data_IF_384474688938
#
_entry.id   IF_384474688938
#
_cell.length_a   1.000
_cell.length_b   1.000
_cell.length_c   1.000
_cell.angle_alpha   90.00
_cell.angle_beta   90.00
_cell.angle_gamma   90.00
#
_symmetry.space_group_name_H-M   'P 1'
#
loop_
_entity.id
_entity.type
_entity.pdbx_description
1 polymer ?
#
# COMPACT_ATOMS: atom_id res chain seq x y z
N UNK A 1 5.18 42.79 -0.91
CA UNK A 1 6.47 42.02 -1.86
C UNK A 1 6.33 40.56 -2.10
N UNK A 2 5.90 40.11 -3.60
CA UNK A 2 5.50 39.03 -3.98
C UNK A 2 6.67 37.87 -4.26
N UNK A 3 6.88 37.34 -3.31
CA UNK A 3 7.57 36.36 -2.76
C UNK A 3 7.18 35.04 -3.29
N UNK A 4 5.98 35.02 -4.00
CA UNK A 4 5.79 33.50 -4.53
C UNK A 4 6.73 33.00 -5.71
N UNK A 5 8.07 32.58 -4.99
CA UNK A 5 8.90 31.80 -6.01
C UNK A 5 8.24 30.54 -6.78
N UNK A 6 8.46 30.27 -7.79
CA UNK A 6 7.94 28.67 -8.64
C UNK A 6 7.84 27.75 -7.97
N UNK A 7 7.09 27.22 -6.46
CA UNK A 7 7.41 25.99 -5.83
C UNK A 7 7.47 25.40 -7.05
N UNK A 8 8.29 23.94 -7.52
CA UNK A 8 8.44 23.25 -8.01
C UNK A 8 7.29 22.07 -7.95
N UNK A 9 6.28 21.85 -8.70
CA UNK A 9 5.27 20.27 -8.03
C UNK A 9 5.33 19.35 -8.78
N UNK A 10 5.07 18.17 -7.80
CA UNK A 10 5.87 17.11 -7.91
C UNK A 10 5.14 16.00 -8.50
N UNK A 11 3.68 16.27 -8.13
CA UNK A 11 2.50 15.59 -7.93
C UNK A 11 2.23 16.02 -9.75
N UNK A 12 1.62 15.18 -10.57
CA UNK A 12 1.29 15.14 -11.95
C UNK A 12 0.64 14.21 -12.49
N UNK A 13 -0.24 14.38 -13.88
CA UNK A 13 -1.05 13.29 -14.13
C UNK A 13 -0.13 12.71 -15.70
N UNK A 14 -0.01 11.88 -15.99
CA UNK A 14 0.44 11.38 -17.01
C UNK A 14 -1.08 10.93 -17.94
N UNK A 15 -1.73 11.36 -19.16
CA UNK A 15 -2.63 10.63 -19.94
C UNK A 15 -1.86 9.44 -20.65
N UNK A 16 -3.05 8.25 -20.75
CA UNK A 16 -2.20 7.41 -21.53
C UNK A 16 -3.51 7.03 -22.28
N UNK A 17 -3.49 6.02 -23.50
CA UNK A 17 -4.31 6.09 -24.59
C UNK A 17 -5.54 4.39 -23.94
N UNK A 18 -4.85 4.33 -23.06
CA UNK A 18 -5.83 3.46 -22.20
C UNK A 18 -5.60 3.16 -20.67
N UNK A 19 -4.98 4.34 -20.67
CA UNK A 19 -4.81 4.08 -18.71
C UNK A 19 -4.74 5.54 -18.28
N UNK A 20 -4.65 6.23 -17.57
CA UNK A 20 -4.02 7.28 -16.65
C UNK A 20 -3.16 6.77 -15.72
N UNK A 21 -1.90 7.90 -15.34
CA UNK A 21 -1.01 7.88 -14.16
C UNK A 21 -0.69 8.67 -13.28
N UNK A 22 -1.70 8.59 -12.28
CA UNK A 22 -1.48 10.04 -11.08
C UNK A 22 -0.04 9.77 -10.31
N UNK A 23 0.61 10.50 -10.50
CA UNK A 23 2.39 10.76 -9.35
C UNK A 23 1.43 11.66 -8.45
N UNK A 24 1.39 10.99 -7.11
CA UNK A 24 1.43 11.91 -6.11
C UNK A 24 2.44 12.34 -5.17
N UNK A 25 2.06 13.40 -4.48
CA UNK A 25 3.30 13.83 -3.53
C UNK A 25 2.89 14.21 -2.40
N UNK A 26 4.02 13.17 -1.76
CA UNK A 26 3.57 12.76 -0.54
C UNK A 26 4.38 13.08 0.70
N UNK A 27 5.98 13.81 -0.29
CA UNK A 27 7.16 14.36 0.84
C UNK A 27 7.01 15.23 1.01
N UNK A 28 6.93 16.57 -0.12
CA UNK A 28 6.76 17.92 0.27
C UNK A 28 5.11 18.73 0.00
N UNK A 29 4.12 17.79 0.54
CA UNK A 29 2.55 18.36 0.72
C UNK A 29 2.31 17.45 1.45
N UNK A 30 3.02 17.15 2.72
CA UNK A 30 2.89 16.20 3.90
C UNK A 30 2.42 18.00 4.74
N UNK A 31 0.74 17.28 5.73
CA UNK A 31 0.35 17.96 7.17
C UNK A 31 1.15 17.53 7.75
N UNK A 32 1.86 18.47 8.67
CA UNK A 32 2.21 18.84 10.22
C UNK A 32 1.48 19.39 11.19
N UNK A 33 0.62 18.85 11.98
CA UNK A 33 0.33 19.77 12.80
C UNK A 33 0.76 20.30 13.32
N UNK A 34 0.22 21.95 13.36
CA UNK A 34 1.10 22.85 13.97
C UNK A 34 0.85 23.21 15.56
N UNK A 35 0.07 22.50 16.56
CA UNK A 35 -0.44 22.60 17.71
C UNK A 35 0.53 20.95 18.78
N UNK A 36 0.83 19.74 17.74
CA UNK A 36 1.41 18.65 17.82
C UNK A 36 2.91 18.54 18.49
N UNK A 37 2.83 17.88 19.23
CA UNK A 37 4.91 17.23 18.90
C UNK A 37 5.62 17.37 17.64
N UNK A 38 6.47 17.62 17.62
CA UNK A 38 7.56 17.57 16.17
C UNK A 38 7.78 15.87 15.67
N UNK A 39 7.38 14.82 16.84
CA UNK A 39 7.51 13.76 16.77
C UNK A 39 6.10 13.02 16.47
N UNK A 40 5.28 14.09 15.99
CA UNK A 40 3.49 13.30 15.59
C UNK A 40 4.14 12.82 13.84
N UNK A 41 3.70 11.68 13.60
CA UNK A 41 3.59 11.03 12.19
C UNK A 41 2.65 12.21 11.71
N UNK A 42 3.64 12.93 10.64
CA UNK A 42 2.74 13.84 9.38
C UNK A 42 1.67 13.05 8.89
N UNK A 43 0.22 13.49 8.12
CA UNK A 43 -0.48 13.49 7.18
C UNK A 43 0.32 13.60 5.99
N UNK A 44 0.86 12.03 4.96
CA UNK A 44 1.10 11.75 4.14
C UNK A 44 1.12 13.01 2.98
N UNK A 45 -0.43 13.29 3.00
CA UNK A 45 -1.34 14.06 2.32
C UNK A 45 -1.73 14.91 2.76
N UNK A 46 -1.45 16.29 3.13
CA UNK A 46 -2.10 17.82 3.52
C UNK A 46 -3.81 17.58 3.23
N UNK A 47 -4.63 18.09 3.85
CA UNK A 47 -5.98 18.43 3.62
C UNK A 47 -6.19 19.39 1.99
N UNK A 48 -5.69 20.50 1.59
CA UNK A 48 -5.71 20.68 0.70
C UNK A 48 -4.94 20.04 -0.79
N UNK A 49 -3.90 19.20 -0.40
CA UNK A 49 -3.20 18.63 -1.35
C UNK A 49 -4.00 17.31 -1.34
N UNK A 50 -4.58 16.96 -0.63
CA UNK A 50 -6.24 15.97 -1.14
C UNK A 50 -7.10 16.71 -2.16
N UNK A 51 -7.52 17.61 -2.08
CA UNK A 51 -8.16 18.28 -3.51
C UNK A 51 -7.56 18.47 -4.22
N UNK A 52 -6.29 19.53 -4.89
CA UNK A 52 -5.46 19.46 -5.90
C UNK A 52 -5.11 17.85 -6.36
N UNK A 53 -4.34 17.06 -5.53
CA UNK A 53 -3.78 15.65 -6.25
C UNK A 53 -4.69 14.63 -6.43
N UNK A 54 -6.15 14.76 -5.73
CA UNK A 54 -6.91 12.95 -5.79
C UNK A 54 -8.72 13.72 -5.90
N UNK A 55 -8.74 14.84 -6.46
CA UNK A 55 -10.02 15.12 -6.99
C UNK A 55 -10.40 14.86 -8.69
N UNK A 56 -9.29 15.00 -9.21
CA UNK A 56 -9.57 14.66 -10.43
C UNK A 56 -9.75 12.86 -10.80
N UNK A 57 -9.03 11.88 -9.92
CA UNK A 57 -10.26 10.95 -9.80
C UNK A 57 -11.17 10.80 -9.76
N UNK A 58 -12.07 11.42 -9.32
CA UNK A 58 -13.50 11.48 -8.96
C UNK A 58 -14.50 12.14 -10.29
N UNK A 59 -13.48 13.35 -11.17
CA UNK A 59 -14.03 13.84 -12.19
C UNK A 59 -14.22 12.44 -13.61
N UNK A 60 -13.61 11.71 -13.26
CA UNK A 60 -13.61 10.92 -14.46
C UNK A 60 -13.06 11.66 -16.02
N UNK A 61 -12.46 13.29 -15.40
CA UNK A 61 -11.79 13.71 -16.35
C UNK A 61 -10.76 13.02 -17.00
N UNK A 62 -10.62 12.05 -17.62
CA UNK A 62 -9.96 11.49 -19.22
C UNK A 62 -10.31 13.27 -20.07
N UNK A 63 -9.59 13.79 -19.71
CA UNK A 63 -10.03 15.07 -20.58
C UNK A 63 -9.41 15.35 -22.04
N UNK A 64 -9.22 13.95 -22.67
CA UNK A 64 -8.55 14.26 -23.96
C UNK A 64 -8.70 12.44 -24.70
N UNK A 65 -9.67 11.74 -23.93
CA UNK A 65 -9.66 10.30 -24.72
C UNK A 65 -10.97 10.69 -25.39
N UNK A 66 -11.17 11.24 -27.04
CA UNK A 66 -11.91 11.26 -27.63
C UNK A 66 -12.78 9.80 -28.27
N UNK A 67 -14.60 9.92 -27.61
CA UNK A 67 -14.85 8.49 -27.80
C UNK A 67 -14.89 8.09 -29.38
N UNK A 68 -13.67 7.26 -30.22
CA UNK A 68 -14.06 7.29 -31.14
C UNK A 68 -15.08 5.61 -31.17
N UNK A 69 -16.37 5.75 -32.12
CA UNK A 69 -17.18 4.48 -31.77
C UNK A 69 -17.14 2.98 -31.94
N UNK A 70 -15.36 2.57 -31.83
CA UNK A 70 -15.49 1.05 -31.46
C UNK A 70 -14.82 1.26 -29.80
N UNK A 71 -15.22 0.49 -29.50
CA UNK A 71 -15.48 -0.60 -28.58
C UNK A 71 -14.13 -0.30 -27.66
N UNK A 72 -13.64 0.82 -27.06
CA UNK A 72 -12.48 0.55 -26.56
C UNK A 72 -12.33 0.17 -24.73
N UNK A 73 -11.46 -0.42 -25.01
CA UNK A 73 -11.37 -1.41 -23.34
C UNK A 73 -10.93 -0.24 -22.68
N UNK A 74 -11.60 -0.52 -20.76
CA UNK A 74 -11.44 0.13 -19.52
C UNK A 74 -10.19 0.63 -19.29
N UNK A 75 -10.47 2.16 -19.61
CA UNK A 75 -8.84 2.95 -19.01
C UNK A 75 -8.58 2.67 -17.66
N UNK A 76 -7.58 2.16 -17.29
CA UNK A 76 -6.79 1.90 -15.99
C UNK A 76 -6.35 3.14 -15.26
N UNK A 77 -6.91 3.36 -13.71
CA UNK A 77 -6.02 4.44 -12.98
C UNK A 77 -4.26 3.59 -12.27
N UNK A 78 -3.45 4.14 -12.83
CA UNK A 78 -1.96 4.04 -11.96
C UNK A 78 -2.10 4.94 -10.91
N UNK A 79 -2.13 4.52 -9.80
CA UNK A 79 -1.65 5.53 -8.67
C UNK A 79 0.05 5.31 -8.25
N UNK A 80 0.61 6.67 -8.35
CA UNK A 80 1.81 6.09 -7.90
C UNK A 80 2.36 6.81 -6.75
N UNK A 81 2.36 5.81 -5.90
CA UNK A 81 2.60 6.53 -4.60
C UNK A 81 3.88 6.07 -3.76
N UNK A 82 5.11 7.35 -3.22
CA UNK A 82 6.77 6.93 -3.10
C UNK A 82 6.45 5.94 -2.01
N UNK A 83 5.70 6.08 -0.92
CA UNK A 83 5.81 4.74 0.01
C UNK A 83 4.47 3.64 0.02
N UNK A 84 4.75 2.72 0.55
CA UNK A 84 3.66 1.82 0.32
C UNK A 84 2.18 2.61 1.54
N UNK A 85 1.37 2.39 0.57
CA UNK A 85 -0.07 2.20 0.94
C UNK A 85 -0.07 1.77 1.83
N UNK A 86 0.19 -0.04 1.55
CA UNK A 86 -0.03 -1.45 2.84
C UNK A 86 1.20 -1.86 2.74
N UNK A 87 1.42 -1.84 4.02
CA UNK A 87 2.76 -2.48 4.88
C UNK A 87 2.52 -3.77 5.24
N UNK A 88 3.90 -4.47 5.26
CA UNK A 88 3.86 -5.88 6.02
C UNK A 88 3.35 -5.35 7.59
N UNK A 89 2.75 -6.22 8.73
CA UNK A 89 2.76 -6.16 9.59
C UNK A 89 3.92 -5.94 10.74
N UNK A 90 4.71 -6.88 10.31
CA UNK A 90 5.85 -6.33 11.06
C UNK A 90 6.45 -5.14 10.80
N UNK A 91 6.86 -4.56 9.87
CA UNK A 91 7.15 -3.18 9.32
C UNK A 91 6.32 -2.23 10.22
N UNK A 92 4.84 -2.24 10.52
CA UNK A 92 4.00 -1.79 11.09
C UNK A 92 4.45 -1.42 12.63
N UNK A 93 4.64 -2.79 13.29
CA UNK A 93 5.07 -3.18 14.58
C UNK A 93 6.51 -2.53 15.12
N UNK A 94 7.45 -2.40 14.12
CA UNK A 94 8.82 -1.95 14.10
C UNK A 94 8.45 -0.24 14.04
N UNK A 95 7.89 0.12 13.23
CA UNK A 95 7.20 1.66 13.10
C UNK A 95 6.72 2.15 14.06
N UNK A 96 5.88 1.52 14.97
CA UNK A 96 5.14 1.28 16.31
C UNK A 96 5.92 1.65 17.31
N UNK A 97 6.84 0.60 17.46
CA UNK A 97 8.06 0.70 18.77
C UNK A 97 8.92 1.64 18.41
N UNK A 98 9.18 2.37 17.17
CA UNK A 98 10.16 3.11 17.09
C UNK A 98 9.19 4.41 17.54
N UNK A 99 8.25 4.88 17.67
CA UNK A 99 7.26 5.72 18.02
C UNK A 99 6.88 5.84 19.18
N UNK A 100 6.80 4.35 19.91
CA UNK A 100 6.44 4.90 21.17
C UNK A 100 8.10 4.86 22.13
N UNK A 101 9.20 4.73 21.64
CA UNK A 101 10.38 4.75 21.96
C UNK A 101 11.28 6.69 21.77
N UNK A 102 10.11 7.08 21.31
CA UNK A 102 10.96 8.60 20.39
C UNK A 102 11.88 8.43 19.50
N UNK A 103 12.20 7.22 18.66
CA UNK A 103 13.06 7.14 18.04
C UNK A 103 12.42 6.94 15.98
N UNK A 104 11.57 8.20 16.37
CA UNK A 104 10.99 8.74 14.75
C UNK A 104 11.89 8.54 13.81
N UNK A 105 13.03 9.30 13.71
CA UNK A 105 14.31 8.76 12.21
C UNK A 105 14.53 7.53 11.91
N UNK A 106 14.46 6.52 13.01
CA UNK A 106 14.93 5.40 12.94
C UNK A 106 14.40 4.46 11.88
N UNK A 107 13.10 4.71 11.90
CA UNK A 107 12.40 2.91 11.24
C UNK A 107 11.53 4.37 10.22
N UNK A 108 11.45 5.62 9.37
CA UNK A 108 10.69 5.82 8.35
C UNK A 108 9.43 5.83 9.33
N UNK A 109 9.04 6.42 10.29
CA UNK A 109 7.70 6.35 10.94
C UNK A 109 6.91 7.15 10.09
N UNK A 110 7.70 8.42 9.89
CA UNK A 110 7.01 9.56 9.09
C UNK A 110 6.39 9.45 7.84
N UNK A 111 6.68 7.81 7.60
CA UNK A 111 6.55 7.51 5.83
C UNK A 111 5.42 6.40 5.42
N UNK A 112 4.76 6.23 7.03
CA UNK A 112 3.47 4.72 7.39
C UNK A 112 2.47 5.72 7.27
N UNK A 113 1.74 5.02 5.93
CA UNK A 113 0.40 5.37 5.74
C UNK A 113 -0.62 4.94 7.10
N UNK A 114 -0.54 3.90 7.97
CA UNK A 114 -0.20 3.11 9.06
C UNK A 114 -0.64 3.91 10.36
N UNK A 115 0.21 5.12 10.28
CA UNK A 115 -0.25 5.66 11.64
C UNK A 115 -1.03 7.12 11.71
N UNK A 116 -1.50 7.63 10.44
CA UNK A 116 -2.07 8.18 10.20
C UNK A 116 -3.17 8.14 9.48
N UNK A 117 -4.36 7.46 9.92
CA UNK A 117 -5.49 6.50 9.97
C UNK A 117 -6.59 7.47 9.21
N UNK A 118 -6.44 8.69 9.49
CA UNK A 118 -7.79 9.04 8.38
C UNK A 118 -7.51 9.59 7.91
N UNK A 119 -6.15 10.19 7.10
CA UNK A 119 -5.90 10.59 5.80
C UNK A 119 -5.41 9.11 4.79
N UNK A 120 -5.35 7.98 5.46
CA UNK A 120 -5.65 6.93 4.73
C UNK A 120 -6.61 6.25 4.61
N UNK A 121 -7.60 6.44 5.65
CA UNK A 121 -9.42 6.39 4.96
C UNK A 121 -10.00 7.00 4.25
N UNK A 122 -9.44 8.46 4.03
CA UNK A 122 -9.63 9.42 3.01
C UNK A 122 -9.25 8.86 1.68
N UNK A 123 -7.76 8.75 1.61
CA UNK A 123 -7.29 8.29 0.56
C UNK A 123 -8.16 6.89 -0.49
N UNK A 124 -7.93 6.04 0.83
CA UNK A 124 -9.56 4.97 0.21
C UNK A 124 -10.57 5.37 -0.51
N UNK A 125 -11.64 6.47 0.46
CA UNK A 125 -12.33 6.54 -0.36
C UNK A 125 -12.41 6.99 -1.96
N UNK A 126 -11.47 7.65 -1.86
CA UNK A 126 -10.99 8.04 -3.34
C UNK A 126 -10.89 7.39 -4.23
N UNK A 127 -9.79 6.26 -4.08
CA UNK A 127 -9.51 5.08 -4.32
C UNK A 127 -10.53 4.35 -4.81
N UNK A 128 -11.25 4.06 -4.21
CA UNK A 128 -12.77 3.62 -4.58
C UNK A 128 -14.22 4.53 -5.38
N UNK A 129 -13.47 5.48 -5.38
CA UNK A 129 -15.04 5.93 -5.97
C UNK A 129 -14.18 6.34 -7.10
N UNK A 130 -13.01 6.48 -7.67
CA UNK A 130 -12.59 6.47 -8.65
C UNK A 130 -13.53 5.39 -9.67
N UNK A 131 -14.03 6.28 -11.32
CA UNK A 131 -14.72 5.11 -12.11
C UNK A 131 -14.02 3.99 -12.81
N UNK A 132 -12.65 3.88 -12.63
CA UNK A 132 -11.77 3.11 -13.27
C UNK A 132 -11.20 2.21 -12.03
N UNK A 133 -10.72 1.33 -12.56
CA UNK A 133 -9.82 -0.13 -12.12
C UNK A 133 -8.44 0.75 -11.44
N UNK A 134 -8.18 0.54 -10.02
CA UNK A 134 -7.43 1.58 -9.69
C UNK A 134 -6.11 0.56 -9.20
N UNK A 135 -4.82 0.60 -9.66
CA UNK A 135 -3.50 0.01 -9.51
C UNK A 135 -2.29 1.18 -9.05
N UNK A 136 -1.82 0.51 -7.57
CA UNK A 136 -0.97 1.79 -6.72
C UNK A 136 -0.10 0.72 -7.32
N UNK A 137 1.20 1.81 -7.67
CA UNK A 137 2.63 1.71 -7.77
C UNK A 137 3.73 1.80 -6.81
N UNK A 138 4.40 1.19 -5.96
CA UNK A 138 4.86 2.06 -5.00
C UNK A 138 6.24 1.44 -4.46
N UNK A 139 6.95 1.91 -3.94
CA UNK A 139 8.55 1.83 -3.60
C UNK A 139 9.06 2.17 -2.32
N UNK A 140 10.34 2.88 -2.93
CA UNK A 140 10.83 2.95 -1.20
C UNK A 140 11.17 2.14 0.30
N UNK A 141 10.70 0.84 0.06
CA UNK A 141 10.89 -0.12 1.68
C UNK A 141 11.72 -0.65 1.36
N UNK A 142 13.11 -1.09 0.61
CA UNK A 142 13.46 -2.10 0.29
C UNK A 142 13.49 -3.14 0.11
N UNK A 143 12.34 -4.05 -0.23
CA UNK A 143 11.21 -4.82 -0.82
C UNK A 143 10.44 -4.71 -2.00
N UNK A 144 10.44 -5.74 -2.87
CA UNK A 144 9.40 -6.06 -3.31
C UNK A 144 8.35 -6.89 -3.10
N UNK A 145 7.10 -6.53 -3.59
CA UNK A 145 6.22 -7.25 -3.70
C UNK A 145 5.10 -7.31 -3.95
N UNK A 146 3.94 -7.73 -3.54
CA UNK A 146 2.03 -7.57 -4.39
C UNK A 146 1.17 -7.94 -3.16
N UNK A 147 0.23 -6.95 -3.47
CA UNK A 147 -1.09 -6.95 -2.42
C UNK A 147 -2.40 -7.08 -3.21
N UNK A 148 -3.11 -7.45 -2.78
CA UNK A 148 -4.51 -7.04 -3.02
C UNK A 148 -6.03 -6.47 -1.93
N UNK A 149 -6.71 -5.91 -2.31
CA UNK A 149 -7.25 -5.12 -1.10
C UNK A 149 -9.24 -5.20 -1.94
N UNK A 150 -9.84 -5.95 -1.09
CA UNK A 150 -10.64 -6.38 -1.65
C UNK A 150 -11.77 -5.53 -0.81
N UNK A 151 -12.32 -4.24 -1.24
CA UNK A 151 -13.08 -3.17 -0.48
C UNK A 151 -14.93 -2.85 -0.90
N UNK A 152 -15.60 -3.35 0.40
CA UNK A 152 -16.54 -3.32 0.69
C UNK A 152 -17.48 -2.23 1.47
N UNK A 153 -18.55 -2.04 0.75
CA UNK A 153 -19.47 -0.82 0.88
C UNK A 153 -20.85 -0.83 1.71
N UNK A 154 -21.32 -0.86 3.02
CA UNK A 154 -22.82 -0.88 3.19
C UNK A 154 -23.18 0.34 2.42
N UNK A 155 -24.31 -0.20 1.13
CA UNK A 155 -25.39 0.59 0.46
C UNK A 155 -26.00 1.59 1.82
N UNK A 156 -26.53 1.09 2.36
CA UNK A 156 -27.37 2.18 2.65
C UNK A 156 -27.21 2.82 4.15
N UNK A 157 -25.98 3.06 4.20
CA UNK A 157 -25.21 4.02 4.90
C UNK A 157 -24.05 5.29 3.91
N UNK A 158 -24.07 4.37 2.74
CA UNK A 158 -23.84 5.24 1.89
C UNK A 158 -24.19 6.58 0.93
N UNK A 159 -25.73 5.75 0.58
CA UNK A 159 -26.64 6.82 0.38
C UNK A 159 -27.28 7.99 1.26
N UNK A 160 -26.97 7.87 2.81
CA UNK A 160 -27.40 9.28 3.26
C UNK A 160 -26.99 10.64 3.34
N UNK A 161 -26.36 10.88 2.37
CA UNK A 161 -26.10 12.02 1.87
C UNK A 161 -27.38 12.70 0.74
N UNK A 162 -27.90 11.86 0.72
CA UNK A 162 -29.38 12.99 0.20
C UNK A 162 -30.23 12.43 1.18
N UNK A 163 -30.97 13.44 1.58
CA UNK A 163 -31.90 13.61 2.88
C UNK A 163 -33.27 12.35 2.79
N UNK A 164 -33.13 12.12 4.25
CA UNK A 164 -34.75 11.60 4.96
C UNK A 164 -34.75 10.85 6.11
N UNK A 165 -35.49 11.06 6.67
CA UNK A 165 -35.53 10.68 7.85
C UNK A 165 -35.66 8.87 8.25
N UNK A 166 -34.95 8.45 9.46
CA UNK A 166 -34.84 7.29 9.89
C UNK A 166 -36.12 6.46 10.13
N UNK A 167 -36.55 5.64 9.30
CA UNK A 167 -37.38 4.83 9.92
C UNK A 167 -36.83 3.75 10.60
N UNK A 168 -37.28 3.26 12.08
CA UNK A 168 -36.62 2.57 12.99
C UNK A 168 -37.12 0.85 13.20
N UNK A 169 -37.53 0.56 12.12
CA UNK A 169 -37.74 -1.13 11.72
C UNK A 169 -37.45 -2.11 10.85
N UNK A 170 -36.75 -2.36 10.86
CA UNK A 170 -36.16 -3.37 10.08
C UNK A 170 -34.93 -4.22 10.07
N UNK A 171 -34.94 -5.23 11.16
CA UNK A 171 -33.42 -6.09 11.37
C UNK A 171 -33.50 -6.67 10.04
N UNK A 172 -32.84 -6.03 8.85
CA UNK A 172 -32.05 -6.62 7.88
C UNK A 172 -30.63 -6.57 8.18
N UNK A 173 -30.17 -7.89 8.15
CA UNK A 173 -28.36 -7.38 7.68
C UNK A 173 -28.19 -6.52 6.45
N UNK A 174 -27.14 -5.70 7.27
CA UNK A 174 -26.71 -4.92 6.07
C UNK A 174 -26.13 -5.69 4.73
N UNK A 175 -26.71 -5.01 3.76
CA UNK A 175 -26.22 -5.60 2.58
C UNK A 175 -25.24 -5.19 1.82
N UNK A 176 -23.90 -5.81 2.34
CA UNK A 176 -22.58 -5.39 2.07
C UNK A 176 -22.43 -5.80 1.06
N UNK A 177 -22.01 -4.91 0.12
CA UNK A 177 -21.67 -5.25 -1.87
C UNK A 177 -20.04 -4.84 -1.17
N UNK A 178 -19.50 -6.04 -2.41
CA UNK A 178 -18.37 -5.74 -3.37
C UNK A 178 -18.30 -4.69 -3.75
N UNK A 179 -17.80 -3.38 -3.73
CA UNK A 179 -17.69 -2.12 -4.69
C UNK A 179 -16.48 -2.20 -5.64
N UNK A 180 -15.47 -2.86 -5.01
CA UNK A 180 -14.05 -3.07 -5.77
C UNK A 180 -12.89 -3.83 -5.22
N UNK A 181 -12.10 -3.76 -6.17
CA UNK A 181 -10.49 -4.76 -5.84
C UNK A 181 -9.33 -3.60 -6.99
N UNK A 182 -8.44 -3.41 -5.37
CA UNK A 182 -7.52 -2.25 -6.24
C UNK A 182 -6.28 -3.46 -5.66
N UNK A 183 -5.20 -3.09 -6.43
CA UNK A 183 -3.41 -3.89 -6.33
C UNK A 183 -2.94 -2.99 -6.00
N UNK A 184 -1.81 -3.41 -5.26
CA UNK A 184 -0.67 -2.69 -4.83
C UNK A 184 0.40 -3.43 -5.48
N UNK A 185 1.56 -2.85 -6.44
CA UNK A 185 2.67 -2.97 -6.74
C UNK A 185 3.80 -2.59 -6.10
N UNK A 186 4.60 -3.75 -5.31
CA UNK A 186 5.58 -2.78 -4.89
C UNK A 186 6.47 -3.33 -5.78
N UNK A 187 7.74 -2.14 -5.65
CA UNK A 187 9.21 -2.75 -6.37
C UNK A 187 10.20 -1.51 -5.35
N UNK A 188 11.22 -1.89 -5.13
CA UNK A 188 12.33 -1.25 -4.07
C UNK A 188 13.20 -0.80 -5.52
N UNK A 189 13.78 0.27 -5.31
CA UNK A 189 14.54 1.04 -6.03
C UNK A 189 16.20 0.05 -6.18
N UNK A 190 17.14 0.38 -6.89
CA UNK A 190 18.24 -0.87 -7.41
C UNK A 190 19.05 0.16 -5.94
N UNK A 191 20.07 -0.61 -5.04
CA UNK A 191 20.65 -0.43 -4.46
C UNK A 191 20.58 0.57 -2.95
N UNK A 192 18.23 -0.35 -3.11
CA UNK A 192 17.37 0.07 -1.81
C UNK A 192 17.20 -1.16 -1.36
N UNK A 193 18.03 -1.70 -0.44
CA UNK A 193 18.22 -3.17 -0.18
C UNK A 193 19.01 -3.32 1.44
N UNK A 194 17.71 -4.07 2.66
CA UNK A 194 18.24 -3.62 4.30
C UNK A 194 18.62 -5.40 4.51
N UNK A 195 19.25 -5.39 5.50
CA UNK A 195 19.39 -6.63 6.43
C UNK A 195 17.90 -7.52 6.73
N UNK A 196 17.54 -6.94 7.39
CA UNK A 196 16.07 -6.71 7.94
C UNK A 196 15.23 -7.19 6.54
N UNK A 197 14.95 -6.73 5.29
CA UNK A 197 14.47 -7.19 4.21
C UNK A 197 15.11 -8.86 3.78
N UNK A 198 16.19 -8.80 3.73
CA UNK A 198 16.98 -10.17 3.69
C UNK A 198 16.29 -11.05 3.93
N UNK A 199 16.18 -10.88 5.87
CA UNK A 199 15.61 -11.75 6.54
C UNK A 199 14.15 -11.99 5.85
N UNK A 200 12.94 -10.53 5.63
CA UNK A 200 12.01 -11.06 4.72
C UNK A 200 11.70 -11.93 3.83
N UNK A 201 13.03 -12.04 3.52
CA UNK A 201 13.15 -12.79 1.71
C UNK A 201 13.22 -14.70 1.60
N UNK A 202 13.53 -14.99 3.07
CA UNK A 202 13.99 -16.06 3.61
C UNK A 202 12.51 -16.83 4.02
N UNK A 203 12.84 -18.71 3.83
CA UNK A 203 11.92 -19.46 3.98
C UNK A 203 11.22 -18.84 5.99
N UNK A 204 12.54 -18.26 6.70
CA UNK A 204 11.96 -18.56 8.07
C UNK A 204 10.29 -17.41 8.36
N UNK A 205 10.57 -16.70 7.20
CA UNK A 205 8.90 -15.50 7.11
C UNK A 205 7.82 -16.40 6.37
N UNK A 206 8.51 -17.61 5.66
CA UNK A 206 7.19 -18.74 5.45
C UNK A 206 6.45 -19.51 6.14
N UNK A 207 7.19 -19.95 7.60
CA UNK A 207 6.62 -20.57 9.10
C UNK A 207 5.40 -19.24 9.24
N UNK A 208 5.38 -18.21 9.20
CA UNK A 208 4.44 -16.83 9.81
C UNK A 208 4.28 -16.62 8.58
N UNK A 209 3.18 -17.01 7.59
CA UNK A 209 2.87 -15.67 6.78
C UNK A 209 2.22 -15.00 6.98
N UNK A 210 2.11 -13.70 5.86
CA UNK A 210 1.41 -12.63 6.34
C UNK A 210 0.12 -13.35 6.65
N UNK A 211 -0.59 -12.31 7.75
CA UNK A 211 -2.12 -12.76 7.47
C UNK A 211 -2.90 -11.94 6.69
N UNK A 212 -3.72 -11.75 6.09
CA UNK A 212 -5.02 -11.22 6.02
C UNK A 212 -5.49 -10.41 7.02
N UNK A 213 -5.60 -8.94 6.63
CA UNK A 213 -5.96 -8.13 7.43
C UNK A 213 -7.40 -7.75 7.04
N UNK A 214 -8.14 -7.46 8.14
CA UNK A 214 -9.69 -6.95 7.69
C UNK A 214 -9.81 -5.98 8.70
N UNK A 215 -10.59 -5.03 8.00
CA UNK A 215 -10.57 -3.35 8.25
C UNK A 215 -11.77 -2.67 8.58
N UNK A 216 -12.18 -1.63 9.03
CA UNK A 216 -13.77 -1.31 8.96
C UNK A 216 -13.56 0.06 9.10
N UNK A 217 -14.59 0.88 8.41
CA UNK A 217 -13.90 2.77 8.43
C UNK A 217 -15.58 3.77 8.49
N UNK A 218 -15.50 4.25 8.67
CA UNK A 218 -16.37 5.17 8.75
C UNK A 218 -15.95 6.50 7.97
N UNK A 219 -16.62 7.30 7.19
CA UNK A 219 -16.42 8.71 6.70
C UNK A 219 -16.57 10.20 7.37
N UNK A 220 -17.13 9.79 8.43
CA UNK A 220 -17.92 10.75 9.13
C UNK A 220 -17.86 10.48 11.06
N UNK A 221 -16.84 11.04 11.72
CA UNK A 221 -15.68 11.26 10.90
C UNK A 221 -14.79 10.52 10.45
N UNK A 222 -13.91 10.99 10.07
CA UNK A 222 -13.07 9.98 8.94
C UNK A 222 -12.00 9.13 9.93
N UNK A 223 -12.58 7.71 10.56
CA UNK A 223 -11.84 6.65 10.92
C UNK A 223 -11.14 5.26 10.34
N UNK A 224 -10.81 4.97 10.64
CA UNK A 224 -11.16 3.13 10.49
C UNK A 224 -10.02 2.42 11.75
N UNK A 225 -10.42 1.25 11.37
CA UNK A 225 -9.86 -0.22 12.76
C UNK A 225 -9.57 -1.36 12.06
N UNK A 226 -8.72 -1.65 12.58
CA UNK A 226 -8.20 -3.29 11.90
C UNK A 226 -9.38 -4.59 13.07
N UNK A 227 -9.73 -4.85 12.12
CA UNK A 227 -10.70 -6.14 12.87
C UNK A 227 -9.76 -7.23 13.39
N UNK A 228 -9.67 -6.68 14.71
CA UNK A 228 -8.20 -7.99 15.50
C UNK A 228 -8.97 -9.08 16.16
N UNK A 229 -8.90 -10.50 16.17
CA UNK A 229 -9.43 -11.12 17.30
C UNK A 229 -9.30 -10.72 18.63
N UNK A 230 -10.12 -10.77 19.64
CA UNK A 230 -9.97 -10.51 21.23
C UNK A 230 -8.87 -10.51 21.88
N UNK A 231 -7.85 -11.28 21.33
CA UNK A 231 -6.39 -11.61 22.20
C UNK A 231 -5.72 -10.46 21.67
N UNK A 232 -5.42 -9.61 20.41
CA UNK A 232 -5.28 -8.63 19.80
C UNK A 232 -5.76 -7.28 20.46
N UNK A 233 -6.80 -7.56 20.51
CA UNK A 233 -7.49 -6.10 20.84
C UNK A 233 -7.04 -5.43 21.50
N UNK A 234 -6.20 -6.10 22.99
CA UNK A 234 -5.47 -5.12 23.75
C UNK A 234 -4.24 -4.50 23.21
N UNK A 235 -3.68 -4.75 21.97
CA UNK A 235 -2.55 -4.34 21.51
C UNK A 235 -2.88 -3.00 20.69
N UNK A 236 -4.41 -3.64 19.87
CA UNK A 236 -4.84 -2.82 19.42
C UNK A 236 -5.40 -1.35 20.28
N UNK A 237 -5.70 -1.43 21.62
CA UNK A 237 -6.14 -0.67 22.32
C UNK A 237 -5.06 0.06 22.79
N UNK A 238 -3.92 -0.36 23.65
CA UNK A 238 -2.57 0.17 23.60
C UNK A 238 -1.94 0.99 22.58
N UNK A 239 -2.61 0.71 21.38
CA UNK A 239 -2.21 1.28 19.47
C UNK A 239 -2.69 2.76 19.93
N UNK A 240 -4.18 2.51 19.95
CA UNK A 240 -4.89 4.00 19.87
C UNK A 240 -4.93 4.47 21.21
N UNK A 241 -4.51 4.37 22.53
CA UNK A 241 -3.46 4.90 23.40
C UNK A 241 -2.30 5.69 23.26
N UNK A 242 -1.76 5.15 22.42
CA UNK A 242 -0.45 5.74 22.19
C UNK A 242 -0.46 6.85 21.17
N UNK A 243 -1.35 6.56 20.40
CA UNK A 243 -1.75 7.87 19.23
C UNK A 243 -2.17 8.81 20.10
N UNK A 244 -3.14 8.64 20.99
CA UNK A 244 -3.35 9.98 21.72
C UNK A 244 -2.46 10.66 22.17
N UNK A 245 -1.55 9.50 22.93
CA UNK A 245 -0.45 10.27 23.57
C UNK A 245 0.50 11.61 22.87
N UNK A 246 0.32 11.24 21.57
CA UNK A 246 1.29 11.36 20.54
C UNK A 246 0.57 12.35 19.63
N UNK A 247 -1.15 13.48 19.72
CA UNK A 247 -1.74 13.73 18.90
C UNK A 247 -2.77 14.18 19.48
N UNK A 248 -3.07 14.97 21.00
CA UNK A 248 -4.30 15.40 21.64
C UNK A 248 -5.14 16.46 20.54
N UNK A 249 -4.45 17.20 20.03
CA UNK A 249 -5.83 18.74 19.28
C UNK A 249 -6.17 18.16 17.85
N UNK A 250 -6.36 17.07 17.29
CA UNK A 250 -7.03 16.83 16.22
C UNK A 250 -7.25 15.21 16.19
N UNK A 251 -7.22 14.52 17.26
CA UNK A 251 -8.05 13.15 17.25
C UNK A 251 -9.15 12.71 18.00
N UNK A 252 -10.38 12.21 17.41
CA UNK A 252 -10.74 11.57 18.08
C UNK A 252 -10.58 10.95 19.13
N UNK A 253 -11.15 11.68 20.75
CA UNK A 253 -11.04 10.95 21.93
C UNK A 253 -11.16 9.40 22.03
N UNK A 254 -10.75 8.73 23.22
CA UNK A 254 -11.06 7.19 22.84
C UNK A 254 -12.40 6.87 23.25
N UNK A 255 -13.24 7.58 24.08
CA UNK A 255 -15.02 7.48 24.14
C UNK A 255 -15.88 7.67 22.93
N UNK A 256 -15.26 8.68 22.08
CA UNK A 256 -16.04 9.29 20.66
C UNK A 256 -15.20 8.30 19.64
N UNK A 257 -14.17 7.63 19.70
CA UNK A 257 -13.95 6.27 18.66
C UNK A 257 -14.24 5.47 19.21
N UNK A 258 -15.03 4.55 20.70
CA UNK A 258 -15.40 3.76 20.79
C UNK A 258 -17.07 3.96 20.39
N UNK A 259 -17.68 5.64 20.53
CA UNK A 259 -18.82 5.58 20.63
C UNK A 259 -19.59 5.67 19.23
N UNK A 260 -18.29 6.00 18.03
CA UNK A 260 -18.02 5.86 17.00
C UNK A 260 -18.23 4.51 16.51
N UNK A 261 -17.34 3.56 17.16
CA UNK A 261 -17.15 1.82 17.01
C UNK A 261 -18.65 1.10 16.96
N UNK A 262 -19.24 1.71 18.16
CA UNK A 262 -20.78 1.01 18.38
C UNK A 262 -21.65 1.37 17.30
N UNK A 263 -21.54 2.28 16.02
CA UNK A 263 -22.22 2.53 14.75
C UNK A 263 -21.74 1.44 13.65
N UNK A 264 -22.66 0.59 12.88
CA UNK A 264 -22.62 0.39 11.66
C UNK A 264 -21.37 0.49 10.96
N UNK A 265 -19.88 0.44 10.43
CA UNK A 265 -19.45 0.88 9.33
C UNK A 265 -19.80 1.27 8.37
N UNK A 266 -19.33 2.74 7.47
CA UNK A 266 -20.00 2.54 6.42
C UNK A 266 -19.19 1.57 5.15
N UNK A 267 -17.88 1.16 5.67
CA UNK A 267 -17.24 0.44 4.94
C UNK A 267 -16.52 -0.83 5.38
N UNK A 268 -16.04 -1.85 4.77
CA UNK A 268 -14.88 -2.69 5.54
C UNK A 268 -13.81 -3.05 4.11
N UNK A 269 -12.00 -3.12 4.23
CA UNK A 269 -11.89 -3.79 3.29
C UNK A 269 -11.08 -5.22 3.99
N UNK A 270 -10.67 -6.01 3.08
CA UNK A 270 -9.61 -6.80 3.18
C UNK A 270 -8.41 -6.82 2.57
N UNK A 271 -6.98 -7.09 3.31
CA UNK A 271 -5.86 -6.67 2.32
C UNK A 271 -5.50 -8.62 2.26
N UNK A 272 -5.00 -9.01 1.43
CA UNK A 272 -4.27 -9.90 1.03
C UNK A 272 -3.10 -10.10 0.35
N UNK A 273 -1.87 -10.92 0.96
CA UNK A 273 -0.72 -10.69 0.18
C UNK A 273 -0.61 -11.73 -0.79
N UNK A 274 -0.32 -10.95 -1.88
CA UNK A 274 0.06 -12.25 -3.21
C UNK A 274 1.16 -13.13 -2.86
N UNK A 275 0.98 -14.50 -3.47
CA UNK A 275 2.00 -15.51 -3.44
C UNK A 275 2.86 -15.15 -4.25
N UNK A 276 4.46 -14.84 -3.76
CA UNK A 276 5.79 -15.11 -4.84
C UNK A 276 5.79 -16.60 -5.44
N UNK A 277 5.60 -16.66 -7.02
CA UNK A 277 6.22 -17.58 -7.77
C UNK A 277 7.66 -18.08 -7.10
N UNK A 278 7.86 -19.46 -7.24
CA UNK A 278 9.18 -19.57 -7.10
C UNK A 278 10.44 -19.09 -8.11
N UNK A 279 11.91 -18.33 -7.98
CA UNK A 279 12.24 -17.61 -8.90
C UNK A 279 12.42 -18.74 -10.26
N UNK A 280 12.60 -18.11 -11.13
CA UNK A 280 13.07 -18.53 -12.85
C UNK A 280 14.08 -17.66 -13.55
N UNK A 281 14.82 -18.16 -14.21
CA UNK A 281 16.10 -17.60 -14.90
C UNK A 281 15.36 -16.47 -15.63
N UNK A 282 15.55 -14.87 -15.71
CA UNK A 282 15.14 -13.59 -16.21
C UNK A 282 15.95 -14.39 -18.33
N UNK A 283 14.87 -14.44 -18.92
CA UNK A 283 15.19 -14.96 -20.20
C UNK A 283 16.46 -13.64 -21.05
N UNK A 284 16.34 -12.47 -20.53
CA UNK A 284 16.87 -11.31 -20.97
C UNK A 284 18.34 -10.76 -20.96
N UNK A 285 18.67 -11.69 -19.52
CA UNK A 285 20.10 -11.47 -19.38
C UNK A 285 20.94 -12.46 -19.13
N UNK A 286 21.81 -12.75 -19.99
CA UNK A 286 23.35 -13.72 -20.38
C UNK A 286 24.34 -13.03 -19.50
N UNK A 287 24.29 -12.92 -18.46
CA UNK A 287 25.69 -12.45 -17.70
C UNK A 287 25.44 -11.45 -16.46
N UNK A 288 26.38 -11.16 -15.47
CA UNK A 288 26.04 -9.92 -14.69
C UNK A 288 26.65 -8.86 -14.98
N UNK A 289 26.39 -7.81 -15.03
CA UNK A 289 26.93 -6.04 -15.73
C UNK A 289 28.00 -6.14 -14.47
N UNK A 290 29.47 -6.02 -14.74
CA UNK A 290 30.19 -6.03 -13.56
C UNK A 290 30.21 -4.58 -12.39
N UNK A 291 29.33 -4.00 -12.86
CA UNK A 291 28.99 -2.58 -11.68
C UNK A 291 27.92 -2.79 -10.78
N UNK A 292 27.32 -4.11 -11.27
CA UNK A 292 26.10 -4.87 -10.35
C UNK A 292 26.53 -6.47 -9.29
N UNK A 293 27.89 -6.38 -9.97
CA UNK A 293 28.45 -7.82 -9.15
C UNK A 293 29.05 -7.06 -7.98
N UNK A 294 28.99 -5.75 -7.71
CA UNK A 294 30.43 -4.84 -6.76
C UNK A 294 29.62 -5.19 -5.26
N UNK A 295 28.45 -5.58 -5.17
CA UNK A 295 27.59 -5.79 -3.48
C UNK A 295 27.17 -6.57 -3.12
N UNK A 296 28.24 -8.05 -3.20
CA UNK A 296 28.37 -8.96 -2.42
C UNK A 296 29.62 -9.43 -2.02
N UNK A 297 30.68 -7.94 -1.41
CA UNK A 297 31.33 -8.28 -0.68
C UNK A 297 31.40 -7.80 0.48
N UNK A 298 30.73 -8.18 1.65
CA UNK A 298 30.98 -7.84 2.69
C UNK A 298 31.15 -9.66 3.85
N UNK A 299 32.40 -9.66 3.86
CA UNK A 299 32.95 -11.09 4.69
C UNK A 299 32.82 -10.81 5.75
N UNK A 300 31.47 -11.23 6.62
CA UNK A 300 31.34 -11.53 7.89
C UNK A 300 32.08 -12.34 8.06
N UNK A 301 32.73 -12.62 9.60
CA UNK A 301 33.45 -13.48 9.93
C UNK A 301 32.68 -14.74 10.99
N UNK A 302 31.32 -14.73 10.28
CA UNK A 302 30.99 -16.45 10.45
C UNK A 302 31.24 -17.33 9.70
N UNK A 303 30.94 -18.54 10.19
CA UNK A 303 31.50 -19.57 9.62
C UNK A 303 31.05 -20.15 8.66
N UNK A 304 31.94 -20.53 7.62
CA UNK A 304 31.39 -21.30 6.27
C UNK A 304 30.11 -21.80 6.27
N UNK A 305 29.58 -22.92 7.25
CA UNK A 305 28.71 -23.20 7.38
C UNK A 305 27.14 -22.20 7.36
N UNK A 306 27.66 -21.06 7.90
CA UNK A 306 26.20 -20.59 8.05
C UNK A 306 26.36 -19.59 7.09
N UNK A 307 27.29 -19.22 6.22
CA UNK A 307 27.21 -18.83 5.31
C UNK A 307 26.94 -19.25 4.16
N UNK A 308 26.87 -20.60 3.75
CA UNK A 308 26.58 -21.51 3.00
C UNK A 308 24.97 -21.83 2.93
N UNK A 309 24.82 -21.90 4.39
CA UNK A 309 22.77 -22.45 5.21
C UNK A 309 22.13 -21.13 4.88
N UNK A 310 22.82 -19.83 4.43
CA UNK A 310 21.99 -18.59 4.74
C UNK A 310 21.79 -18.43 2.89
N UNK A 311 23.12 -18.38 2.02
CA UNK A 311 23.35 -18.67 0.67
C UNK A 311 22.79 -19.91 0.35
N UNK A 312 22.17 -20.67 0.75
CA UNK A 312 21.27 -21.52 -0.09
C UNK A 312 19.78 -21.22 -0.79
N UNK A 313 19.23 -21.66 -1.25
CA UNK A 313 18.07 -21.04 -2.26
C UNK A 313 16.94 -21.68 -1.82
N UNK A 314 17.03 -22.73 -0.81
CA UNK A 314 16.21 -23.27 0.11
C UNK A 314 15.39 -22.30 0.94
N UNK A 315 16.67 -21.60 1.72
CA UNK A 315 16.91 -20.61 2.45
C UNK A 315 16.21 -19.18 1.96
N UNK A 316 16.35 -18.92 0.74
CA UNK A 316 16.48 -17.43 0.46
C UNK A 316 15.56 -17.46 -0.92
N UNK A 317 14.32 -18.70 -0.40
CA UNK A 317 13.10 -18.97 -1.22
C UNK A 317 11.67 -18.83 -0.61
N UNK A 318 11.61 -17.58 0.03
CA UNK A 318 10.58 -17.18 1.08
C UNK A 318 9.29 -16.81 0.02
N UNK A 319 7.71 -16.94 0.53
CA UNK A 319 6.60 -16.69 -0.30
C UNK A 319 6.17 -15.53 -0.51
N UNK A 320 6.75 -14.56 -0.22
CA UNK A 320 5.74 -13.04 -0.09
C UNK A 320 6.61 -11.89 -0.55
N UNK A 321 8.09 -11.85 -0.50
CA UNK A 321 8.86 -10.47 -0.23
C UNK A 321 10.10 -10.83 -1.49
N UNK A 322 10.33 -10.25 -1.80
CA UNK A 322 11.55 -9.62 -3.02
C UNK A 322 12.42 -8.79 -2.23
N UNK A 323 13.55 -9.34 -1.09
CA UNK A 323 13.99 -8.57 -0.28
C UNK A 323 15.28 -7.85 -0.76
N UNK A 324 15.42 -8.18 -1.72
CA UNK A 324 16.83 -7.71 -2.10
C UNK A 324 16.19 -6.32 -3.50
N UNK A 325 17.58 -6.13 -4.05
CA UNK A 325 17.65 -5.12 -5.21
C UNK A 325 16.60 -5.62 -6.02
N UNK A 326 15.65 -4.73 -6.82
CA UNK A 326 14.73 -5.00 -7.44
C UNK A 326 14.31 -4.56 -8.31
N UNK A 327 13.74 -4.84 -9.81
CA UNK A 327 12.86 -4.25 -10.55
C UNK A 327 11.52 -4.66 -11.00
N UNK A 328 10.48 -3.90 -11.11
CA UNK A 328 9.37 -4.60 -10.99
C UNK A 328 8.76 -4.24 -12.76
N UNK A 329 8.54 -4.97 -13.45
CA UNK A 329 8.01 -5.31 -14.45
C UNK A 329 6.53 -5.68 -14.35
N UNK A 330 5.66 -4.55 -15.23
CA UNK A 330 4.18 -5.13 -15.22
C UNK A 330 3.51 -5.78 -16.60
N UNK A 331 2.99 -6.46 -16.02
CA UNK A 331 1.93 -6.63 -17.87
C UNK A 331 0.67 -6.98 -16.98
N UNK A 332 -0.38 -6.22 -18.35
CA UNK A 332 -1.70 -6.63 -18.38
C UNK A 332 -2.44 -7.23 -19.51
N UNK A 333 -3.03 -8.23 -18.67
CA UNK A 333 -3.63 -8.75 -20.04
C UNK A 333 -5.47 -8.97 -19.46
N UNK A 334 -5.96 -8.56 -20.14
CA UNK A 334 -7.29 -8.69 -20.85
C UNK A 334 -7.96 -10.22 -20.99
N UNK A 335 -8.70 -10.74 -20.41
CA UNK A 335 -9.23 -12.22 -20.86
C UNK A 335 -10.14 -11.48 -22.17
N UNK A 336 -10.75 -12.99 -22.92
CA UNK A 336 -11.34 -12.85 -23.66
C UNK A 336 -12.83 -12.37 -23.35
N UNK A 337 -13.53 -12.57 -22.26
CA UNK A 337 -14.31 -11.68 -21.90
C UNK A 337 -14.48 -10.31 -21.55
N UNK A 338 -13.42 -9.58 -21.92
CA UNK A 338 -13.13 -8.42 -21.94
C UNK A 338 -13.30 -7.36 -20.46
N UNK A 339 -13.63 -8.21 -19.29
CA UNK A 339 -14.35 -8.34 -18.06
C UNK A 339 -13.25 -8.67 -16.84
N UNK A 340 -12.58 -9.26 -17.19
CA UNK A 340 -11.35 -9.86 -16.18
C UNK A 340 -9.91 -9.60 -16.74
N UNK A 341 -9.28 -8.63 -15.73
CA UNK A 341 -8.06 -7.66 -16.31
C UNK A 341 -6.74 -9.19 -15.34
N UNK A 342 -5.96 -9.56 -15.81
CA UNK A 342 -5.02 -10.71 -15.02
C UNK A 342 -3.44 -9.47 -14.82
N UNK A 343 -3.32 -8.86 -13.81
CA UNK A 343 -2.08 -8.40 -13.39
C UNK A 343 -0.88 -9.26 -13.59
N UNK A 344 -0.18 -9.08 -14.39
CA UNK A 344 1.37 -10.08 -13.66
C UNK A 344 2.79 -9.21 -13.29
N UNK A 345 2.74 -9.35 -12.13
CA UNK A 345 4.44 -8.29 -11.42
C UNK A 345 5.42 -9.33 -11.35
N UNK A 346 6.29 -8.73 -12.29
CA UNK A 346 7.97 -9.61 -11.96
C UNK A 346 8.47 -8.94 -11.78
N UNK A 347 9.19 -9.10 -10.28
CA UNK A 347 10.37 -8.62 -9.99
C UNK A 347 11.46 -9.57 -10.43
N UNK A 348 12.15 -8.64 -10.88
CA UNK A 348 14.03 -9.21 -11.37
C UNK A 348 14.63 -8.70 -10.35
N UNK A 349 15.60 -9.47 -9.56
CA UNK A 349 16.42 -9.55 -8.88
C UNK A 349 17.60 -10.36 -8.94
N UNK A 350 18.99 -9.95 -8.14
CA UNK A 350 20.18 -11.27 -7.92
C UNK A 350 20.04 -11.86 -7.16
N UNK A 351 20.22 -13.00 -7.62
CA UNK A 351 20.01 -14.15 -6.59
C UNK A 351 21.48 -14.24 -6.01
N UNK A 352 21.13 -14.50 -4.48
CA UNK A 352 22.62 -14.64 -3.58
C UNK A 352 23.01 -16.10 -3.98
N UNK A 353 22.34 -16.83 -3.88
CA UNK A 353 22.95 -18.35 -3.54
C UNK A 353 23.29 -18.79 -5.40
N UNK A 354 24.27 -19.98 -5.68
CA UNK A 354 24.59 -20.30 -6.94
C UNK A 354 25.17 -19.56 -7.01
N UNK A 355 25.80 -19.64 -8.45
CA UNK A 355 26.47 -18.40 -9.43
C UNK A 355 25.34 -17.39 -9.36
N UNK A 356 25.73 -16.01 -9.02
CA UNK A 356 25.41 -14.73 -8.94
C UNK A 356 24.54 -14.62 -10.33
N UNK A 357 23.42 -14.25 -10.42
CA UNK A 357 22.93 -13.94 -11.89
C UNK A 357 21.46 -13.28 -11.49
N UNK A 358 21.03 -12.81 -12.51
CA UNK A 358 19.56 -11.99 -12.46
C UNK A 358 17.95 -13.27 -12.75
N UNK A 359 17.49 -13.48 -11.75
CA UNK A 359 15.87 -14.02 -11.78
C UNK A 359 15.05 -13.01 -11.54
N UNK A 360 13.83 -13.91 -11.74
CA UNK A 360 12.62 -13.08 -11.55
C UNK A 360 11.51 -13.89 -10.98
N UNK A 361 10.95 -13.33 -10.01
CA UNK A 361 9.87 -14.31 -9.19
C UNK A 361 8.23 -13.26 -9.95
N UNK A 362 7.52 -13.72 -10.12
CA UNK A 362 5.96 -13.58 -10.28
C UNK A 362 5.08 -13.35 -9.49
N UNK A 363 4.29 -12.77 -9.30
CA UNK A 363 2.74 -12.63 -8.67
C UNK A 363 1.92 -12.23 -9.44
N UNK A 364 0.76 -12.72 -9.65
CA UNK A 364 -0.37 -12.89 -10.19
C UNK A 364 -1.79 -12.25 -9.27
N UNK A 365 -2.46 -11.06 -9.82
CA UNK A 365 -3.99 -11.03 -9.31
C UNK A 365 -4.80 -11.07 -10.66
N UNK A 366 -5.74 -10.99 -10.26
CA UNK A 366 -7.00 -11.26 -11.20
C UNK A 366 -8.33 -10.03 -10.33
N UNK A 367 -8.12 -9.00 -11.08
CA UNK A 367 -9.69 -7.54 -11.25
C UNK A 367 -10.71 -8.12 -11.67
N UNK A 368 -11.67 -8.50 -11.56
CA UNK A 368 -12.89 -8.60 -12.49
C UNK A 368 -13.72 -6.96 -12.55
N UNK A 369 -13.92 -6.54 -13.58
CA UNK A 369 -14.57 -4.92 -13.11
C UNK A 369 -16.17 -5.05 -13.27
N UNK A 370 -16.86 -5.19 -11.99
CA UNK A 370 -18.05 -5.26 -11.64
C UNK A 370 -18.76 -4.29 -11.92
#
# INVERSE_FOLDING_TARGET
MNGAGDRLQWHYEIPGTHHRMLVLDTRTQRGYPQNEPPTTPPQLISPSAFQTQLEPLLSGASAQAQPTADKNPACLTFVVAPTNVFTLKILDRLQFLALKSNRVFDADVGDSWNLETSTRAKLLSYLFNAPEAVIILSGDIHFGASLEVDYQVNQELNFQHQSFTFSPHQNRSPDIQLKGRLVQLTASAICNSDSMTGLLHTKLKSLFPEPSRSWVGWNQPALQLEVTSRWLAGLQRQWLKLQQRFSPAKRLSLAEQMQISDRPPHWRYQTSWLRRQAARRSPWLSGIPPWLALSQGRSSPHSKLTQWLWYNRWVQEGREVVGFNNIGLVHFKYHENGRDLLILHDLHWYSPWGQPRIVYSRFESKITKL
#
